data_IF_591810887552
#
_entry.id   IF_591810887552
#
_cell.length_a   1.000
_cell.length_b   1.000
_cell.length_c   1.000
_cell.angle_alpha   90.00
_cell.angle_beta   90.00
_cell.angle_gamma   90.00
#
_symmetry.space_group_name_H-M   'P 1'
#
loop_
_entity.id
_entity.type
_entity.pdbx_description
1 polymer ?
#
# COMPACT_ATOMS: atom_id res chain seq x y z
N UNK A 1 -14.38 30.14 20.49
CA UNK A 1 -13.90 29.15 19.49
C UNK A 1 -15.36 28.25 19.96
N UNK A 2 -16.00 27.77 19.37
CA UNK A 2 -17.68 26.47 19.53
C UNK A 2 -16.83 25.41 20.64
N UNK A 3 -17.57 25.05 21.16
CA UNK A 3 -17.03 24.01 22.32
C UNK A 3 -17.46 22.72 21.51
N UNK A 4 -18.62 22.54 20.72
CA UNK A 4 -18.73 21.78 19.82
C UNK A 4 -17.48 21.16 18.86
N UNK A 5 -16.64 22.12 18.06
CA UNK A 5 -15.63 22.45 17.19
C UNK A 5 -14.58 21.64 18.47
N UNK A 6 -14.25 21.82 19.02
CA UNK A 6 -13.22 21.66 19.83
C UNK A 6 -13.39 20.57 20.65
N UNK A 7 -14.07 19.81 20.48
CA UNK A 7 -14.19 18.25 20.89
C UNK A 7 -14.01 17.06 19.48
N UNK A 8 -14.57 17.68 18.43
CA UNK A 8 -14.40 16.85 17.19
C UNK A 8 -12.89 17.18 17.09
N UNK A 9 -12.19 18.74 16.80
CA UNK A 9 -10.66 18.27 16.66
C UNK A 9 -9.82 17.28 17.63
N UNK A 10 -10.41 17.44 18.57
CA UNK A 10 -9.96 16.50 19.99
C UNK A 10 -9.31 15.25 19.61
N UNK A 11 -10.83 14.89 18.99
CA UNK A 11 -10.78 13.25 18.41
C UNK A 11 -10.66 12.89 17.11
N UNK A 12 -10.16 13.82 16.44
CA UNK A 12 -9.43 13.80 15.12
C UNK A 12 -7.82 13.89 15.19
N UNK A 13 -7.50 14.79 16.00
CA UNK A 13 -5.84 14.79 16.54
C UNK A 13 -5.25 13.46 16.93
N UNK A 14 -6.50 13.00 17.99
CA UNK A 14 -6.18 11.65 18.49
C UNK A 14 -5.99 10.65 17.91
N UNK A 15 -6.31 10.22 16.43
CA UNK A 15 -5.76 9.58 15.40
C UNK A 15 -4.62 8.91 15.52
N UNK A 16 -4.02 7.69 16.16
CA UNK A 16 -3.31 7.25 16.31
C UNK A 16 -2.34 6.04 15.51
N UNK A 17 -3.29 5.78 14.92
CA UNK A 17 -3.06 4.87 13.45
C UNK A 17 -4.02 5.61 12.38
N UNK A 18 -2.95 6.00 11.44
CA UNK A 18 -3.88 6.87 10.24
C UNK A 18 -5.00 5.55 9.59
N UNK A 19 -5.68 6.42 8.71
CA UNK A 19 -6.88 5.74 8.27
C UNK A 19 -6.77 5.61 6.45
N UNK A 20 -6.80 4.36 6.48
CA UNK A 20 -6.88 3.95 4.56
C UNK A 20 -7.81 2.73 3.77
N UNK A 21 -8.32 3.17 3.07
CA UNK A 21 -9.77 2.97 3.68
C UNK A 21 -10.42 2.73 1.50
N UNK A 22 -10.72 1.43 1.06
CA UNK A 22 -11.43 1.70 -0.44
C UNK A 22 -13.00 2.19 0.20
N UNK A 23 -13.29 3.29 -0.64
CA UNK A 23 -15.12 3.78 0.10
C UNK A 23 -15.76 3.52 -1.69
N UNK A 24 -15.01 3.78 -3.06
CA UNK A 24 -15.78 3.08 -3.52
C UNK A 24 -14.79 2.28 -5.06
N UNK A 25 -15.26 0.86 -5.50
CA UNK A 25 -15.07 1.30 -7.04
C UNK A 25 -15.88 1.34 -7.78
N UNK A 26 -14.64 2.10 -9.32
CA UNK A 26 -15.87 2.22 -10.44
C UNK A 26 -14.75 1.86 -11.19
N UNK A 27 -15.68 0.91 -12.59
CA UNK A 27 -14.44 0.78 -13.67
C UNK A 27 -14.19 1.90 -14.19
N UNK A 28 -15.11 3.23 -13.82
CA UNK A 28 -14.05 4.08 -14.86
C UNK A 28 -13.36 5.47 -14.42
N UNK A 29 -13.37 5.12 -13.17
CA UNK A 29 -12.75 6.84 -12.45
C UNK A 29 -11.81 5.93 -11.18
N UNK A 30 -12.15 4.79 -11.09
CA UNK A 30 -10.59 4.04 -9.86
C UNK A 30 -11.07 3.66 -8.60
N UNK A 31 -10.25 3.97 -7.95
CA UNK A 31 -10.60 3.26 -6.26
C UNK A 31 -10.62 4.87 -5.54
N UNK A 32 -11.54 5.23 -5.08
CA UNK A 32 -11.50 5.93 -4.37
C UNK A 32 -11.67 5.66 -2.91
N UNK A 33 -10.78 6.27 -2.39
CA UNK A 33 -10.20 5.82 -0.91
C UNK A 33 -10.27 7.42 0.11
N UNK A 34 -10.62 6.98 1.40
CA UNK A 34 -10.42 8.14 2.21
C UNK A 34 -9.10 8.02 2.75
N UNK A 35 -8.08 8.51 3.18
CA UNK A 35 -6.67 8.68 3.70
C UNK A 35 -6.80 9.46 5.46
N UNK A 36 -6.83 9.33 6.34
CA UNK A 36 -6.73 10.31 7.56
C UNK A 36 -5.59 9.98 8.66
N UNK A 37 -5.58 10.87 9.30
CA UNK A 37 -4.52 10.92 10.42
C UNK A 37 -4.54 11.97 11.57
N UNK A 38 -3.74 11.81 12.45
CA UNK A 38 -3.89 12.85 13.25
C UNK A 38 -3.66 14.58 12.67
N UNK A 39 -2.93 14.24 11.70
CA UNK A 39 -2.75 15.58 11.36
C UNK A 39 -3.66 16.32 10.41
N UNK A 40 -4.86 15.74 9.78
CA UNK A 40 -5.75 15.83 8.53
C UNK A 40 -6.14 14.88 7.47
N UNK A 41 -7.27 14.98 6.67
CA UNK A 41 -8.28 13.72 6.06
C UNK A 41 -7.90 14.65 4.80
N UNK A 42 -8.41 13.56 3.91
CA UNK A 42 -8.30 13.62 2.42
C UNK A 42 -9.42 12.49 1.72
N UNK A 43 -10.02 12.56 1.14
CA UNK A 43 -10.72 11.72 -0.14
C UNK A 43 -9.83 11.82 -1.45
N UNK A 44 -9.49 11.00 -1.61
CA UNK A 44 -8.34 10.32 -2.92
C UNK A 44 -9.29 9.70 -3.98
N UNK A 45 -9.18 10.53 -4.92
CA UNK A 45 -9.91 9.15 -6.44
C UNK A 45 -8.87 8.74 -6.94
N UNK A 46 -8.16 7.32 -6.51
CA UNK A 46 -6.71 6.33 -6.27
C UNK A 46 -7.02 5.78 -7.82
N UNK A 47 -6.01 5.76 -8.45
CA UNK A 47 -5.82 5.17 -9.91
C UNK A 47 -6.88 3.37 -9.87
N UNK A 48 -7.43 2.59 -11.17
CA UNK A 48 -8.06 1.65 -11.06
C UNK A 48 -7.83 0.92 -10.86
N UNK A 49 -8.04 0.03 -9.84
CA UNK A 49 -8.07 -1.22 -9.75
C UNK A 49 -6.60 -1.51 -8.63
N UNK A 50 -5.98 -0.50 -7.87
CA UNK A 50 -4.97 -1.12 -7.27
C UNK A 50 -4.58 -0.24 -5.91
N UNK A 51 -4.27 -1.08 -5.06
CA UNK A 51 -4.16 -0.87 -3.52
C UNK A 51 -2.55 -0.67 -3.70
N UNK A 52 -1.84 0.61 -3.56
CA UNK A 52 -0.59 0.37 -3.59
C UNK A 52 0.54 0.03 -2.12
N UNK A 53 -0.34 -0.50 -1.22
CA UNK A 53 0.28 -0.82 -0.61
C UNK A 53 -0.03 -2.45 0.30
N UNK A 54 0.89 -3.29 -0.06
CA UNK A 54 1.01 -4.64 0.04
C UNK A 54 1.36 -5.09 1.43
N UNK A 55 1.18 -6.64 1.70
CA UNK A 55 2.21 -7.02 2.72
C UNK A 55 1.44 -7.91 3.81
N UNK A 56 1.82 -8.35 5.08
CA UNK A 56 3.25 -8.89 5.02
C UNK A 56 3.51 -9.37 4.24
N UNK A 57 4.54 -9.62 3.68
CA UNK A 57 5.44 -11.21 3.05
C UNK A 57 6.77 -11.39 4.01
N UNK A 58 6.20 -12.71 4.32
CA UNK A 58 7.03 -13.72 5.35
C UNK A 58 8.68 -13.86 4.25
N UNK A 59 9.37 -13.35 4.84
CA UNK A 59 11.00 -13.73 4.40
C UNK A 59 11.81 -14.69 4.74
N UNK A 60 11.34 -16.56 3.82
CA UNK A 60 12.11 -17.25 4.47
C UNK A 60 14.08 -17.28 3.87
N UNK A 61 14.71 -18.18 4.64
CA UNK A 61 15.93 -18.06 4.84
C UNK A 61 16.19 -18.73 3.11
N UNK A 62 15.09 -19.45 2.79
CA UNK A 62 15.57 -20.31 1.47
C UNK A 62 15.15 -19.05 0.13
N UNK A 63 14.02 -17.95 0.84
CA UNK A 63 13.97 -17.65 -0.88
C UNK A 63 15.20 -16.06 -0.80
N UNK A 64 15.57 -15.81 0.58
CA UNK A 64 17.03 -14.58 0.82
C UNK A 64 18.20 -15.22 -0.14
N UNK A 65 18.37 -16.56 0.00
CA UNK A 65 19.33 -17.53 -0.31
C UNK A 65 18.97 -17.34 -1.83
N UNK A 66 17.93 -17.90 -2.60
CA UNK A 66 17.32 -17.58 -4.03
C UNK A 66 18.14 -16.43 -4.45
N UNK A 67 17.36 -15.30 -3.57
CA UNK A 67 17.25 -13.98 -4.80
C UNK A 67 18.85 -13.53 -4.26
N UNK A 68 19.81 -13.81 -3.16
CA UNK A 68 21.11 -13.60 -3.84
C UNK A 68 21.95 -14.52 -4.36
N UNK A 69 21.27 -15.36 -4.66
CA UNK A 69 22.42 -16.24 -5.91
C UNK A 69 21.60 -15.77 -7.36
N UNK A 70 20.77 -15.53 -7.22
CA UNK A 70 19.98 -14.52 -8.40
C UNK A 70 20.82 -13.05 -8.79
N UNK A 71 20.87 -12.10 -7.33
CA UNK A 71 21.47 -11.46 -7.67
C UNK A 71 23.20 -11.62 -8.85
N UNK A 72 23.36 -13.10 -8.85
CA UNK A 72 24.96 -13.16 -8.88
C UNK A 72 24.80 -13.60 -10.48
N UNK A 73 23.48 -14.12 -11.11
CA UNK A 73 23.32 -14.83 -11.98
C UNK A 73 21.77 -14.38 -12.73
N UNK A 74 21.98 -14.87 -14.00
CA UNK A 74 20.56 -14.80 -14.12
C UNK A 74 19.77 -15.95 -14.04
N UNK A 75 18.39 -15.77 -13.37
CA UNK A 75 17.59 -16.55 -12.59
C UNK A 75 16.64 -16.80 -13.82
N UNK A 76 15.73 -18.02 -13.52
CA UNK A 76 14.90 -18.02 -14.40
C UNK A 76 13.34 -17.21 -13.61
N UNK A 77 12.09 -16.49 -14.41
CA UNK A 77 11.25 -16.18 -13.15
C UNK A 77 10.43 -17.27 -12.48
N UNK A 78 10.35 -18.26 -12.49
CA UNK A 78 9.59 -19.44 -11.85
C UNK A 78 10.19 -19.60 -10.46
N UNK A 79 11.61 -19.21 -10.28
CA UNK A 79 12.32 -18.41 -8.54
C UNK A 79 11.61 -17.89 -7.89
N UNK A 80 10.89 -16.79 -8.55
CA UNK A 80 10.39 -15.46 -7.78
C UNK A 80 8.79 -16.01 -7.98
N UNK A 81 8.11 -16.38 -8.46
CA UNK A 81 6.60 -16.82 -8.24
C UNK A 81 6.64 -17.56 -7.29
N UNK A 82 7.43 -18.46 -6.70
CA UNK A 82 7.26 -19.59 -5.81
C UNK A 82 7.01 -19.08 -3.94
N UNK A 83 7.96 -17.75 -4.31
CA UNK A 83 8.05 -17.12 -2.58
C UNK A 83 6.81 -15.83 -2.43
N UNK A 84 6.12 -15.64 -1.50
CA UNK A 84 5.14 -14.84 -0.96
C UNK A 84 5.21 -13.59 -1.52
N UNK A 85 6.66 -12.91 -1.76
CA UNK A 85 6.63 -11.70 -2.53
C UNK A 85 6.61 -11.87 -4.22
N UNK A 86 6.50 -13.14 -4.93
CA UNK A 86 6.14 -13.63 -6.08
C UNK A 86 4.92 -12.92 -6.46
N UNK A 87 3.99 -12.29 -5.69
CA UNK A 87 2.72 -11.69 -5.49
C UNK A 87 3.05 -10.59 -6.72
N UNK A 88 3.99 -9.37 -5.85
CA UNK A 88 4.19 -8.52 -6.54
C UNK A 88 4.91 -8.73 -7.65
N UNK A 89 5.64 -9.54 -8.05
CA UNK A 89 6.18 -9.79 -9.52
C UNK A 89 5.10 -10.16 -10.33
N UNK A 90 4.23 -10.88 -9.44
CA UNK A 90 2.94 -10.75 -10.78
C UNK A 90 2.13 -9.55 -11.16
N UNK A 91 2.41 -8.82 -10.04
CA UNK A 91 1.19 -7.23 -10.51
C UNK A 91 2.35 -6.91 -11.81
N UNK A 92 3.45 -6.64 -10.75
CA UNK A 92 4.65 -5.98 -12.17
C UNK A 92 4.38 -6.50 -13.29
N UNK A 93 4.39 -8.25 -13.63
CA UNK A 93 4.19 -8.11 -14.95
C UNK A 93 2.59 -7.83 -15.79
N UNK A 94 2.28 -7.90 -15.20
CA UNK A 94 0.53 -6.79 -15.60
C UNK A 94 1.04 -5.61 -16.16
N UNK A 95 1.83 -4.66 -15.13
CA UNK A 95 2.36 -3.80 -15.34
C UNK A 95 3.35 -3.34 -16.46
N UNK A 96 4.04 -4.41 -16.73
CA UNK A 96 5.06 -4.47 -17.88
C UNK A 96 4.25 -4.28 -19.26
N UNK A 97 2.85 -5.25 -19.27
CA UNK A 97 2.29 -5.42 -20.46
C UNK A 97 1.46 -4.22 -20.61
N UNK A 98 1.05 -3.29 -20.13
CA UNK A 98 -0.16 -2.59 -19.60
C UNK A 98 0.53 -1.25 -20.06
N UNK A 99 2.13 -0.68 -19.59
CA UNK A 99 2.63 0.07 -19.99
C UNK A 99 3.01 -0.40 -21.65
N UNK A 100 3.88 -1.21 -21.95
CA UNK A 100 4.11 -2.12 -23.15
C UNK A 100 5.43 -2.14 -23.18
N UNK A 101 6.13 -2.72 -21.97
CA UNK A 101 8.01 -2.69 -21.72
C UNK A 101 8.26 -3.59 -22.57
N UNK A 102 9.35 -3.28 -22.92
CA UNK A 102 10.05 -3.97 -23.80
C UNK A 102 11.59 -5.15 -22.85
N UNK A 103 11.37 -6.27 -23.83
CA UNK A 103 12.47 -7.92 -22.73
C UNK A 103 13.03 -7.06 -22.38
N UNK A 104 14.49 -6.33 -23.08
CA UNK A 104 15.44 -5.95 -22.50
C UNK A 104 15.30 -4.81 -21.28
N UNK A 105 13.98 -3.98 -20.91
CA UNK A 105 13.91 -3.27 -20.02
C UNK A 105 13.02 -3.86 -18.88
N UNK A 106 12.14 -4.79 -19.02
CA UNK A 106 11.72 -6.07 -18.13
C UNK A 106 12.90 -6.63 -17.61
N UNK A 107 13.92 -7.42 -18.32
CA UNK A 107 15.25 -7.76 -17.65
C UNK A 107 16.09 -6.84 -16.73
N UNK A 108 15.85 -5.52 -17.24
CA UNK A 108 16.63 -4.96 -16.24
C UNK A 108 16.19 -4.31 -14.84
N UNK A 109 14.20 -4.02 -15.18
CA UNK A 109 13.63 -3.83 -13.84
C UNK A 109 13.78 -5.48 -12.34
N UNK A 110 13.73 -6.78 -13.38
CA UNK A 110 13.58 -8.11 -12.66
C UNK A 110 15.23 -7.81 -11.56
N UNK A 111 16.38 -7.48 -12.35
CA UNK A 111 17.76 -7.20 -11.66
C UNK A 111 17.50 -5.64 -10.52
N UNK A 112 16.81 -5.21 -11.12
CA UNK A 112 16.86 -3.95 -9.89
C UNK A 112 15.91 -4.34 -8.48
N UNK A 113 14.16 -4.98 -8.98
CA UNK A 113 13.55 -5.56 -8.21
C UNK A 113 14.42 -6.08 -7.25
N UNK A 114 15.25 -7.84 -7.59
CA UNK A 114 15.63 -8.15 -6.72
C UNK A 114 16.46 -7.57 -5.72
N UNK A 115 17.26 -6.71 -6.48
CA UNK A 115 18.49 -6.00 -5.64
C UNK A 115 17.61 -5.21 -4.57
N UNK A 116 16.73 -4.15 -5.03
CA UNK A 116 15.54 -3.63 -3.89
C UNK A 116 15.21 -4.71 -2.42
N UNK A 117 14.86 -5.96 -2.57
CA UNK A 117 14.22 -6.87 -2.09
C UNK A 117 15.76 -7.04 -1.03
N UNK A 118 17.21 -7.45 -1.37
CA UNK A 118 17.94 -7.52 -0.99
C UNK A 118 18.48 -6.29 -0.18
N UNK A 119 18.43 -5.01 -0.82
CA UNK A 119 18.55 -3.95 0.08
C UNK A 119 18.10 -3.12 1.25
N UNK A 120 16.81 -3.95 1.50
CA UNK A 120 16.06 -3.68 2.27
C UNK A 120 15.94 -4.68 3.67
N UNK A 121 17.22 -5.58 3.67
CA UNK A 121 17.99 -6.05 4.66
C UNK A 121 17.36 -6.96 5.78
N UNK A 122 15.98 -7.50 5.07
CA UNK A 122 15.30 -8.28 5.58
C UNK A 122 15.65 -9.57 6.45
N UNK A 123 15.55 -9.89 7.64
CA UNK A 123 16.12 -11.37 7.95
C UNK A 123 14.93 -12.53 7.85
N UNK A 124 15.80 -14.02 7.99
CA UNK A 124 15.01 -15.38 7.67
C UNK A 124 13.96 -14.66 9.24
N UNK A 125 12.76 -14.93 8.44
CA UNK A 125 11.41 -15.28 9.21
C UNK A 125 10.62 -13.59 9.80
N UNK A 126 11.47 -12.41 9.31
CA UNK A 126 10.82 -10.73 9.27
C UNK A 126 10.06 -10.61 8.17
N UNK A 127 8.68 -9.88 8.56
CA UNK A 127 7.82 -9.45 7.69
C UNK A 127 8.14 -8.05 6.54
N UNK A 128 8.26 -8.53 5.48
CA UNK A 128 8.36 -7.21 4.83
C UNK A 128 6.87 -6.83 4.05
N UNK A 129 7.30 -5.48 3.80
CA UNK A 129 6.17 -4.59 3.45
C UNK A 129 6.42 -3.78 2.24
N UNK A 130 5.49 -3.15 1.13
CA UNK A 130 5.69 -3.30 -0.13
C UNK A 130 4.67 -1.66 -0.41
N UNK A 131 5.57 -0.84 -1.00
CA UNK A 131 4.53 0.19 -1.23
C UNK A 131 4.95 -0.17 -3.48
N UNK A 132 3.63 -0.65 -4.33
CA UNK A 132 3.80 -0.24 -5.55
C UNK A 132 2.60 0.12 -6.26
N UNK A 133 2.91 1.10 -7.42
CA UNK A 133 1.71 1.30 -8.26
C UNK A 133 1.89 0.36 -9.54
N UNK A 134 0.55 -0.46 -9.97
CA UNK A 134 0.85 -1.08 -10.95
C UNK A 134 0.54 -0.54 -12.06
N UNK A 135 -0.07 1.03 -12.41
CA UNK A 135 0.33 1.51 -13.44
C UNK A 135 1.33 2.25 -13.48
N UNK A 136 2.41 2.19 -12.96
CA UNK A 136 3.58 3.50 -12.94
C UNK A 136 5.05 2.47 -12.59
N UNK A 137 5.66 2.80 -13.97
CA UNK A 137 6.94 1.73 -14.00
C UNK A 137 8.14 2.08 -13.00
N UNK A 138 7.52 2.54 -11.93
CA UNK A 138 8.31 3.10 -10.52
C UNK A 138 8.65 1.76 -10.08
N UNK A 139 9.81 1.53 -9.45
CA UNK A 139 10.39 0.22 -8.98
C UNK A 139 9.37 0.03 -7.43
N UNK A 140 9.06 -0.73 -6.90
CA UNK A 140 8.64 -1.17 -5.71
C UNK A 140 9.77 -1.02 -4.57
N UNK A 141 8.84 -0.10 -3.23
CA UNK A 141 9.24 0.25 -2.46
C UNK A 141 9.18 -0.96 -1.23
N UNK A 142 10.60 -1.05 -0.52
CA UNK A 142 10.17 -2.25 0.42
C UNK A 142 10.50 -1.53 2.15
N UNK A 143 9.74 -1.98 2.73
CA UNK A 143 9.69 -2.02 4.10
C UNK A 143 9.99 -2.89 5.32
N UNK A 144 10.57 -2.63 6.20
CA UNK A 144 10.61 -3.67 7.31
C UNK A 144 9.08 -3.39 8.36
N UNK A 145 8.74 -2.50 8.48
CA UNK A 145 7.43 -2.33 9.28
C UNK A 145 6.48 -1.53 8.68
N UNK A 146 4.84 -2.25 8.63
CA UNK A 146 3.91 -1.77 8.70
C UNK A 146 4.21 -0.20 8.58
N UNK A 147 4.75 0.02 9.96
CA UNK A 147 4.27 2.19 10.41
C UNK A 147 5.13 2.50 9.18
N UNK A 148 6.20 2.33 8.91
CA UNK A 148 7.41 2.64 7.65
C UNK A 148 6.21 2.60 6.86
N UNK A 149 5.82 1.85 6.00
CA UNK A 149 4.80 1.80 4.77
C UNK A 149 3.64 2.59 4.83
N UNK A 150 3.24 2.79 5.89
CA UNK A 150 1.87 3.72 6.28
C UNK A 150 2.61 5.27 6.40
N UNK A 151 3.46 5.42 7.00
CA UNK A 151 3.90 7.04 6.93
C UNK A 151 4.27 7.43 5.69
N UNK A 152 4.90 6.41 4.57
CA UNK A 152 5.51 6.71 3.27
C UNK A 152 4.04 6.86 2.72
N UNK A 153 2.75 6.10 2.01
CA UNK A 153 1.51 6.17 1.93
C UNK A 153 1.00 7.31 2.45
N UNK A 154 0.94 7.96 3.41
CA UNK A 154 0.24 8.80 4.00
C UNK A 154 0.47 10.44 3.64
N UNK A 155 2.58 10.29 3.43
CA UNK A 155 3.19 11.39 3.21
C UNK A 155 3.16 12.06 1.42
N UNK A 156 2.36 10.57 0.79
CA UNK A 156 1.84 11.21 -0.83
C UNK A 156 0.24 12.26 -0.73
N UNK A 157 0.07 11.67 0.29
CA UNK A 157 -1.60 12.16 0.53
C UNK A 157 -1.25 13.57 0.74
N UNK A 158 -2.07 14.62 0.24
CA UNK A 158 -2.29 15.52 0.22
C UNK A 158 -3.44 15.86 1.04
N UNK A 159 -3.19 15.30 2.67
CA UNK A 159 -4.12 16.01 3.58
C UNK A 159 -4.95 17.60 4.13
N UNK A 160 -5.95 17.78 3.94
CA UNK A 160 -6.32 18.86 4.42
C UNK A 160 -6.22 18.51 5.94
N UNK A 161 -5.48 19.78 6.74
CA UNK A 161 -5.43 19.75 7.70
C UNK A 161 -6.95 20.09 8.93
N UNK A 162 -7.10 19.47 9.94
CA UNK A 162 -8.48 18.93 10.26
C UNK A 162 -8.65 20.74 11.51
N UNK A 163 -7.90 21.61 11.16
CA UNK A 163 -7.48 22.94 12.08
C UNK A 163 -8.24 24.10 10.92
N UNK A 164 -8.40 23.73 9.15
CA UNK A 164 -8.42 24.14 8.48
C UNK A 164 -9.86 23.50 8.10
N UNK A 165 -10.94 22.96 8.29
CA UNK A 165 -11.94 22.40 8.14
C UNK A 165 -12.94 22.71 8.50
N UNK A 166 -14.18 23.13 8.06
CA UNK A 166 -15.19 23.82 8.77
C UNK A 166 -15.66 22.77 10.42
N UNK A 167 -16.60 23.24 10.97
CA UNK A 167 -17.11 21.86 11.78
C UNK A 167 -17.64 21.10 11.46
N UNK A 168 -18.85 21.33 10.74
CA UNK A 168 -19.73 20.44 9.96
C UNK A 168 -18.94 19.44 9.04
N UNK A 169 -17.85 19.95 8.43
CA UNK A 169 -16.55 18.81 7.85
C UNK A 169 -16.01 17.97 8.95
N UNK A 170 -15.57 18.45 9.64
CA UNK A 170 -14.93 17.77 11.11
C UNK A 170 -16.16 16.97 11.64
N UNK A 171 -17.55 17.40 11.77
CA UNK A 171 -18.70 16.23 12.01
C UNK A 171 -18.55 15.09 11.10
N UNK A 172 -18.30 15.37 9.85
CA UNK A 172 -18.75 14.25 8.60
C UNK A 172 -17.68 13.03 8.68
N UNK A 173 -16.59 14.07 9.27
CA UNK A 173 -14.91 13.10 9.11
C UNK A 173 -14.98 11.95 10.21
N UNK A 174 -15.60 12.50 11.79
CA UNK A 174 -15.72 11.66 12.62
C UNK A 174 -16.49 10.51 12.09
N UNK A 175 -17.77 11.23 12.31
CA UNK A 175 -18.91 10.22 11.54
C UNK A 175 -18.37 9.09 10.67
N UNK A 176 -17.64 9.54 9.29
CA UNK A 176 -16.58 8.23 8.03
C UNK A 176 -16.05 7.61 9.08
N UNK A 177 -15.09 8.17 9.84
CA UNK A 177 -13.79 6.98 10.69
C UNK A 177 -14.92 6.34 11.40
N UNK A 178 -15.90 6.33 12.20
CA UNK A 178 -16.13 5.65 13.26
C UNK A 178 -17.11 4.73 12.94
N UNK A 179 -17.81 4.37 11.61
CA UNK A 179 -18.20 3.90 10.80
C UNK A 179 -17.54 2.37 10.41
N UNK A 180 -15.75 2.80 10.51
CA UNK A 180 -15.05 2.00 10.10
C UNK A 180 -14.63 1.36 11.34
N UNK A 181 -15.04 -0.16 11.35
CA UNK A 181 -13.98 -1.24 12.44
C UNK A 181 -12.63 -1.08 12.15
N UNK A 182 -12.36 -1.09 13.58
CA UNK A 182 -11.26 -0.24 13.62
C UNK A 182 -9.64 -1.35 13.38
N UNK A 183 -10.55 -2.49 13.16
CA UNK A 183 -9.77 -3.71 12.54
C UNK A 183 -9.63 -3.93 11.18
N UNK A 184 -9.97 -2.55 10.23
CA UNK A 184 -10.38 -2.41 8.75
C UNK A 184 -9.24 -1.32 8.77
N UNK A 185 -8.88 -0.56 9.34
CA UNK A 185 -8.02 0.80 9.24
C UNK A 185 -6.90 0.84 7.96
N UNK A 186 -6.26 -0.14 8.26
CA UNK A 186 -5.51 -0.25 6.71
C UNK A 186 -5.79 -1.23 5.75
N UNK A 187 -6.41 -1.23 4.92
CA UNK A 187 -5.93 -2.35 3.65
C UNK A 187 -4.92 -2.80 3.50
N UNK A 188 -3.89 -3.67 3.96
CA UNK A 188 -3.25 -4.31 3.58
C UNK A 188 -3.40 -5.69 2.27
N UNK A 189 -2.92 -5.20 1.20
CA UNK A 189 -3.55 -7.11 0.63
C UNK A 189 -2.63 -7.45 0.76
N UNK A 190 -2.55 -8.82 1.59
CA UNK A 190 -1.68 -9.73 1.47
C UNK A 190 -1.35 -10.47 0.06
N UNK A 191 0.06 -11.02 0.24
CA UNK A 191 0.04 -11.58 -0.92
C UNK A 191 -0.57 -12.87 -1.73
N UNK A 192 -1.86 -13.39 -0.72
CA UNK A 192 -2.61 -14.19 -1.32
C UNK A 192 -3.33 -13.18 -2.04
N UNK A 193 -3.83 -13.64 -3.04
CA UNK A 193 -5.05 -13.26 -3.59
C UNK A 193 -6.28 -12.78 -3.08
N UNK A 194 -6.42 -11.63 -3.41
CA UNK A 194 -7.51 -10.70 -2.37
C UNK A 194 -8.76 -12.08 -2.05
N UNK A 195 -8.85 -12.15 -1.31
CA UNK A 195 -10.30 -13.11 -1.26
C UNK A 195 -11.14 -12.09 -1.29
N UNK A 196 -12.16 -11.87 -2.01
CA UNK A 196 -12.72 -10.58 -2.21
C UNK A 196 -13.78 -10.49 -1.15
N UNK A 197 -13.01 -9.06 -0.33
CA UNK A 197 -13.33 -8.84 0.80
C UNK A 197 -14.23 -7.37 0.70
N UNK A 198 -15.35 -8.08 0.18
CA UNK A 198 -16.63 -7.41 -0.46
C UNK A 198 -17.83 -8.11 0.02
N UNK A 199 -18.50 -7.89 0.67
CA UNK A 199 -19.48 -9.18 1.44
C UNK A 199 -20.61 -9.14 -0.08
N UNK A 200 -21.45 -10.59 -0.49
CA UNK A 200 -22.33 -11.10 -0.84
C UNK A 200 -23.15 -10.23 -1.03
N UNK A 201 -23.77 -9.23 -2.00
CA UNK A 201 -24.75 -8.96 -1.85
C UNK A 201 -26.06 -9.82 -2.85
#
# INVERSE_FOLDING_TARGET
MDQDRVQLLRRLESINEPVALPTAQTMDMGLEYIAASSKGGNTTLGRYGAWPAYGPFTMHAEDLQILKDAARQVISEASLERMEIGYIWAEAKEMFSYIGMKESEIQAFQNAFIKAILDAECAPGEKLYVYFHKYESDLPLFFKTRNSLIDYFMSLENLVPWDKMSTDDLGMWCETIDEVPSNSRFVLLTGSRPRECFGSV
#
